data_IF_301004657657
#
_entry.id   IF_301004657657
#
_cell.length_a   1.000
_cell.length_b   1.000
_cell.length_c   1.000
_cell.angle_alpha   90.00
_cell.angle_beta   90.00
_cell.angle_gamma   90.00
#
_symmetry.space_group_name_H-M   'P 1'
#
loop_
_entity.id
_entity.type
_entity.pdbx_description
1 polymer ?
#
# COMPACT_ATOMS: atom_id res chain seq x y z
N UNK A 1 2.16 -3.58 27.23
CA UNK A 1 0.64 -3.85 26.23
C UNK A 1 0.91 -5.16 25.25
N UNK A 2 0.19 -5.74 24.90
CA UNK A 2 0.30 -6.82 24.27
C UNK A 2 -0.98 -6.79 23.35
N UNK A 3 -0.40 -6.63 21.88
CA UNK A 3 -1.66 -5.97 20.76
C UNK A 3 -1.79 -7.38 20.23
N UNK A 4 -3.29 -7.41 19.96
CA UNK A 4 -4.24 -8.39 19.32
C UNK A 4 -3.92 -8.38 17.89
N UNK A 5 -3.79 -7.71 17.13
CA UNK A 5 -3.31 -7.91 15.58
C UNK A 5 -1.93 -7.04 14.94
N UNK A 6 -1.25 -7.37 13.88
CA UNK A 6 -0.48 -6.73 13.19
C UNK A 6 -0.85 -5.97 11.96
N UNK A 7 -0.64 -4.98 11.94
CA UNK A 7 -0.54 -4.26 10.31
C UNK A 7 0.92 -4.39 9.92
N UNK A 8 1.43 -4.93 8.62
CA UNK A 8 3.00 -5.02 8.44
C UNK A 8 3.31 -4.78 6.87
N UNK A 9 3.79 -3.60 6.85
CA UNK A 9 4.75 -3.54 5.63
C UNK A 9 5.42 -4.79 4.86
N UNK A 10 5.62 -4.95 3.70
CA UNK A 10 6.73 -6.36 2.90
C UNK A 10 7.65 -5.61 2.89
N UNK A 11 7.94 -4.54 1.66
CA UNK A 11 9.63 -4.25 1.39
C UNK A 11 10.32 -3.23 2.07
N UNK A 12 11.46 -3.69 2.65
CA UNK A 12 12.42 -3.06 3.70
C UNK A 12 11.91 -3.51 5.30
N UNK A 13 10.88 -4.58 4.86
CA UNK A 13 10.24 -4.68 6.52
C UNK A 13 10.42 -6.18 6.27
N UNK A 14 9.92 -7.29 6.01
CA UNK A 14 9.79 -8.70 5.70
C UNK A 14 11.21 -9.31 4.56
N UNK A 15 11.13 -8.63 3.25
CA UNK A 15 12.17 -8.80 2.58
C UNK A 15 12.68 -7.38 2.06
N UNK A 16 13.71 -7.01 1.47
CA UNK A 16 14.48 -6.14 0.80
C UNK A 16 15.02 -5.99 -0.38
N UNK A 17 14.06 -5.83 -1.40
CA UNK A 17 13.96 -6.13 -2.96
C UNK A 17 13.99 -7.83 -3.10
N UNK A 18 14.98 -8.26 -3.28
CA UNK A 18 15.44 -10.19 -3.61
C UNK A 18 16.07 -10.50 -2.20
N UNK A 19 16.47 -9.72 -1.27
CA UNK A 19 17.49 -10.53 -0.08
C UNK A 19 15.90 -10.19 0.87
N UNK A 20 16.15 -11.46 1.63
CA UNK A 20 15.49 -12.08 2.57
C UNK A 20 16.09 -11.27 3.90
N UNK A 21 15.16 -10.95 4.90
CA UNK A 21 15.50 -10.27 6.04
C UNK A 21 14.66 -11.52 7.05
N UNK A 22 16.25 -12.08 7.21
CA UNK A 22 15.56 -13.16 8.19
C UNK A 22 14.80 -13.22 9.49
N UNK A 23 14.77 -11.64 10.20
CA UNK A 23 13.57 -12.02 10.97
C UNK A 23 12.58 -11.40 10.71
N UNK A 24 12.14 -11.19 9.72
CA UNK A 24 10.79 -10.90 8.83
C UNK A 24 10.40 -12.48 8.87
N UNK A 25 10.72 -13.40 8.58
CA UNK A 25 9.99 -15.03 8.34
C UNK A 25 9.77 -14.88 9.95
N UNK A 26 10.77 -14.75 11.01
CA UNK A 26 10.85 -15.33 12.13
C UNK A 26 9.59 -14.42 12.86
N UNK A 27 9.40 -13.52 12.62
CA UNK A 27 8.38 -12.60 12.99
C UNK A 27 6.96 -13.04 12.98
N UNK A 28 6.80 -13.55 11.67
CA UNK A 28 5.92 -13.88 11.07
C UNK A 28 5.31 -15.15 11.62
N UNK A 29 6.67 -16.27 11.76
CA UNK A 29 6.20 -17.41 12.41
C UNK A 29 6.10 -17.39 13.45
N UNK A 30 6.15 -16.61 14.71
CA UNK A 30 6.04 -16.32 15.61
C UNK A 30 4.68 -15.49 16.37
N UNK A 31 4.26 -14.92 14.87
CA UNK A 31 2.93 -14.65 15.16
C UNK A 31 1.62 -15.80 15.11
N UNK A 32 2.21 -16.28 13.77
CA UNK A 32 1.56 -17.69 14.04
C UNK A 32 1.49 -18.63 15.04
N UNK A 33 2.24 -19.10 15.06
CA UNK A 33 2.38 -19.73 16.53
C UNK A 33 1.46 -18.84 18.04
N UNK A 34 1.40 -17.90 18.33
CA UNK A 34 0.74 -17.65 19.05
C UNK A 34 -1.12 -17.31 18.53
N UNK A 35 -1.09 -17.40 17.00
CA UNK A 35 -2.31 -17.18 16.62
C UNK A 35 -2.99 -15.97 16.79
N UNK A 36 -1.27 -15.14 16.44
CA UNK A 36 -2.19 -13.41 16.60
C UNK A 36 -2.65 -13.31 14.60
N UNK A 37 -3.57 -12.63 14.78
CA UNK A 37 -3.85 -12.30 13.47
C UNK A 37 -2.89 -11.08 12.72
N UNK A 38 -2.61 -11.19 11.60
CA UNK A 38 -1.72 -9.82 10.67
C UNK A 38 -2.32 -10.27 9.33
N UNK A 39 -1.92 -8.90 9.06
CA UNK A 39 -2.21 -7.94 7.08
C UNK A 39 -0.88 -7.89 6.80
N UNK A 40 -0.44 -8.15 5.95
CA UNK A 40 0.37 -7.49 4.72
C UNK A 40 -0.30 -6.35 4.55
N UNK A 41 0.45 -5.60 4.65
CA UNK A 41 -0.17 -3.81 3.86
C UNK A 41 1.04 -3.15 2.72
N UNK A 42 0.36 -3.41 1.83
CA UNK A 42 1.63 -2.96 1.03
C UNK A 42 0.86 -1.83 -0.19
N UNK A 43 1.41 -0.53 -0.75
CA UNK A 43 1.28 0.12 -1.79
C UNK A 43 1.55 -0.34 -2.92
N UNK A 44 2.15 -1.33 -3.44
CA UNK A 44 2.41 -2.11 -4.61
C UNK A 44 1.09 -2.33 -5.39
N UNK A 45 0.60 -1.55 -6.65
CA UNK A 45 -0.77 -2.11 -7.12
C UNK A 45 -0.56 -3.24 -8.31
N UNK A 46 1.39 -3.80 -8.55
CA UNK A 46 1.91 -4.01 -9.57
C UNK A 46 1.72 -6.03 -9.77
N UNK A 47 1.35 -6.39 -8.26
CA UNK A 47 0.96 -7.56 -8.15
C UNK A 47 -0.49 -7.63 -7.89
N UNK A 48 -0.59 -8.71 -8.24
CA UNK A 48 -1.96 -9.59 -7.35
C UNK A 48 -1.30 -10.41 -5.71
N UNK A 49 -2.99 -10.50 -5.05
CA UNK A 49 -2.18 -11.32 -3.89
C UNK A 49 -1.65 -12.69 -3.77
N UNK A 50 -2.14 -13.23 -5.00
CA UNK A 50 -1.54 -14.63 -5.14
C UNK A 50 -0.35 -14.69 -5.79
N UNK A 51 0.22 -13.71 -6.36
CA UNK A 51 1.87 -13.24 -6.69
C UNK A 51 2.85 -12.79 -5.89
N UNK A 52 1.77 -11.83 -4.72
CA UNK A 52 2.91 -11.37 -3.29
C UNK A 52 2.44 -13.05 -2.55
N UNK A 53 1.98 -13.74 -2.37
CA UNK A 53 1.75 -15.06 -1.45
C UNK A 53 2.72 -15.97 -2.05
N UNK A 54 2.96 -16.07 -3.36
CA UNK A 54 3.69 -16.98 -4.06
C UNK A 54 4.95 -16.93 -3.73
N UNK A 55 5.59 -15.22 -4.06
CA UNK A 55 7.17 -14.63 -3.68
C UNK A 55 7.36 -15.29 -2.54
N UNK A 56 6.62 -14.40 -1.42
CA UNK A 56 6.70 -14.77 0.04
C UNK A 56 6.80 -16.62 0.49
N UNK A 57 6.11 -17.41 -0.12
CA UNK A 57 6.49 -18.46 -0.16
C UNK A 57 7.92 -19.30 -0.60
N UNK A 58 7.76 -18.99 -1.87
CA UNK A 58 9.01 -19.60 -3.17
C UNK A 58 10.44 -18.67 -2.66
N UNK A 59 10.50 -17.89 -2.34
CA UNK A 59 11.56 -16.49 -1.96
C UNK A 59 11.97 -16.53 -0.72
N UNK A 60 10.77 -16.62 0.32
CA UNK A 60 11.49 -16.20 1.88
C UNK A 60 11.05 -16.80 3.11
N UNK A 61 10.40 -18.44 2.36
CA UNK A 61 10.18 -19.43 2.86
C UNK A 61 8.76 -18.59 4.06
N UNK A 62 7.78 -18.15 3.72
CA UNK A 62 6.70 -17.55 4.12
C UNK A 62 5.59 -18.06 3.95
N UNK A 63 5.08 -18.84 4.75
CA UNK A 63 3.48 -19.57 3.60
C UNK A 63 2.73 -19.07 4.54
N UNK A 64 1.75 -18.01 3.85
CA UNK A 64 0.55 -17.74 4.77
C UNK A 64 -0.73 -17.81 3.63
N UNK A 65 -1.96 -17.66 3.67
CA UNK A 65 -3.36 -16.99 3.19
C UNK A 65 -2.91 -16.10 1.95
N UNK A 66 -3.76 -15.80 0.74
CA UNK A 66 -3.79 -14.91 0.17
C UNK A 66 -4.99 -13.75 1.25
N UNK A 67 -5.24 -14.12 1.99
CA UNK A 67 -6.48 -13.19 2.71
C UNK A 67 -5.77 -12.85 3.83
N UNK A 68 -4.29 -12.95 3.88
CA UNK A 68 -3.50 -11.83 5.05
C UNK A 68 -2.77 -10.72 3.72
N UNK A 69 -3.13 -10.69 2.53
CA UNK A 69 -2.22 -9.76 1.94
C UNK A 69 -3.53 -8.60 1.57
N UNK A 70 -3.06 -7.38 1.78
CA UNK A 70 -3.87 -6.28 1.62
C UNK A 70 -3.22 -5.33 0.75
N UNK A 71 -3.63 -5.02 -0.50
CA UNK A 71 -2.85 -4.13 -1.52
C UNK A 71 -3.59 -2.35 -1.64
N UNK A 72 -2.87 -1.82 -1.95
CA UNK A 72 -3.23 -1.09 -2.52
C UNK A 72 -4.62 -1.05 -3.41
N UNK A 73 -4.56 -2.08 -4.57
CA UNK A 73 -5.28 -2.31 -5.32
C UNK A 73 -6.75 -2.77 -5.00
N UNK A 74 -6.35 -3.56 -3.95
CA UNK A 74 -7.66 -4.33 -3.55
C UNK A 74 -8.63 -2.49 -2.26
N UNK A 75 -7.81 -2.04 -1.64
CA UNK A 75 -8.40 -0.94 -0.90
C UNK A 75 -9.06 0.30 -2.00
N UNK A 76 -8.09 0.18 -3.36
CA UNK A 76 -9.42 1.12 -4.32
C UNK A 76 -10.29 0.78 -4.66
N UNK A 77 -10.07 -0.88 -5.03
CA UNK A 77 -11.18 -1.50 -5.38
C UNK A 77 -12.66 -1.45 -3.97
N UNK A 78 -12.02 -1.67 -2.68
CA UNK A 78 -13.34 -1.56 -1.21
C UNK A 78 -13.69 -0.30 -1.49
N UNK A 79 -12.71 0.91 -2.12
CA UNK A 79 -12.90 2.23 -1.75
C UNK A 79 -14.37 2.77 -3.13
N UNK A 80 -14.06 1.82 -4.06
CA UNK A 80 -14.78 2.28 -5.04
C UNK A 80 -15.88 1.80 -4.93
N UNK A 81 -16.45 0.25 -4.43
CA UNK A 81 -17.16 0.06 -4.17
C UNK A 81 -18.36 0.57 -2.85
N UNK A 82 -17.51 0.87 -2.03
CA UNK A 82 -18.50 1.69 -0.78
C UNK A 82 -18.94 3.35 -1.51
N UNK A 83 -18.02 3.84 -2.17
CA UNK A 83 -18.14 5.19 -3.08
C UNK A 83 -19.77 4.94 -3.69
N UNK A 84 -19.76 3.59 -4.38
CA UNK A 84 -21.14 3.73 -5.66
C UNK A 84 -21.66 4.46 -6.24
N UNK A 85 -20.62 5.26 -7.21
CA UNK A 85 -20.94 5.90 -8.06
C UNK A 85 -21.64 5.05 -9.28
N UNK A 86 -20.66 4.22 -9.45
CA UNK A 86 -21.20 3.43 -10.84
C UNK A 86 -20.16 2.21 -10.73
N UNK A 87 -20.16 2.00 -12.24
CA UNK A 87 -18.75 0.64 -12.50
C UNK A 87 -18.52 0.82 -13.91
N UNK A 88 -18.28 1.97 -14.50
CA UNK A 88 -17.12 2.40 -15.32
C UNK A 88 -16.15 3.23 -14.97
N UNK A 89 -14.85 2.59 -15.25
CA UNK A 89 -13.46 2.93 -14.91
C UNK A 89 -12.52 3.05 -15.85
N UNK A 90 -11.67 3.93 -16.08
CA UNK A 90 -10.69 4.20 -16.87
C UNK A 90 -9.85 4.21 -16.00
N UNK A 91 -8.66 3.48 -16.17
CA UNK A 91 -7.31 3.04 -15.49
C UNK A 91 -6.04 2.95 -15.93
N UNK A 92 -4.94 3.93 -14.97
CA UNK A 92 -3.60 3.61 -15.50
C UNK A 92 -3.13 3.14 -14.96
N UNK A 93 -2.16 2.22 -15.13
CA UNK A 93 -1.38 1.38 -14.19
C UNK A 93 -1.44 -0.18 -14.86
N UNK A 94 -0.49 -1.03 -13.37
CA UNK A 94 -0.14 -2.26 -14.00
C UNK A 94 -0.94 -3.42 -13.80
N UNK A 95 -0.86 -4.52 -14.63
CA UNK A 95 -1.84 -5.65 -14.55
C UNK A 95 -2.58 -5.95 -13.17
N UNK A 96 -1.68 -5.94 -12.38
CA UNK A 96 -1.79 -6.41 -10.97
C UNK A 96 -2.85 -5.37 -10.11
N UNK A 97 -3.34 -3.81 -10.89
CA UNK A 97 -4.51 -3.10 -10.91
C UNK A 97 -5.53 -3.08 -11.48
N UNK A 98 -5.16 -3.53 -12.70
CA UNK A 98 -6.22 -3.62 -13.78
C UNK A 98 -7.02 -5.17 -13.05
N UNK A 99 -6.10 -6.41 -12.78
CA UNK A 99 -6.92 -7.33 -12.95
C UNK A 99 -7.62 -7.38 -11.63
N UNK A 100 -7.17 -6.79 -10.29
CA UNK A 100 -8.01 -6.61 -8.99
C UNK A 100 -9.18 -5.02 -9.49
N UNK A 101 -9.81 -4.61 -10.11
CA UNK A 101 -10.35 -3.42 -10.56
C UNK A 101 -11.67 -4.89 -11.34
N UNK A 102 -10.68 -5.11 -12.60
CA UNK A 102 -11.74 -5.79 -13.55
C UNK A 102 -12.41 -7.23 -12.97
N UNK A 103 -11.86 -7.94 -11.77
CA UNK A 103 -13.08 -9.11 -11.21
C UNK A 103 -13.68 -8.62 -10.22
N UNK A 104 -13.70 -7.09 -9.91
CA UNK A 104 -14.43 -7.02 -8.73
C UNK A 104 -15.78 -6.60 -9.61
N UNK A 105 -15.90 -6.70 -11.35
CA UNK A 105 -17.27 -6.05 -11.67
C UNK A 105 -17.78 -4.66 -12.34
N UNK A 106 -16.18 -3.93 -12.17
CA UNK A 106 -15.85 -2.82 -13.12
C UNK A 106 -15.38 -3.31 -14.53
N UNK A 107 -15.60 -1.83 -15.58
CA UNK A 107 -15.64 -2.03 -16.58
C UNK A 107 -14.97 -0.88 -17.55
N UNK A 108 -13.88 -0.89 -18.00
CA UNK A 108 -13.18 -0.01 -18.77
C UNK A 108 -14.83 0.78 -19.52
N UNK A 109 -13.93 1.88 -19.47
CA UNK A 109 -15.22 3.26 -20.05
C UNK A 109 -13.98 4.08 -20.65
N UNK A 110 -13.63 4.48 -21.45
CA UNK A 110 -12.65 5.48 -21.73
C UNK A 110 -13.31 6.77 -21.97
N UNK A 111 -14.62 7.05 -22.62
CA UNK A 111 -15.19 8.19 -22.85
C UNK A 111 -16.12 9.13 -21.71
N UNK A 112 -16.45 7.77 -21.12
CA UNK A 112 -17.67 8.03 -20.09
C UNK A 112 -17.25 7.49 -18.74
N UNK A 113 -16.25 7.17 -17.93
CA UNK A 113 -15.81 6.68 -17.03
C UNK A 113 -16.88 7.47 -15.47
N UNK A 114 -17.01 6.88 -14.80
CA UNK A 114 -17.42 7.09 -13.22
C UNK A 114 -16.09 7.39 -12.63
N UNK A 115 -15.21 6.42 -12.60
CA UNK A 115 -13.71 6.97 -11.98
C UNK A 115 -12.84 6.70 -13.05
N UNK A 116 -12.03 7.42 -12.69
CA UNK A 116 -10.70 7.40 -12.99
C UNK A 116 -9.16 7.16 -12.15
N UNK A 117 -8.87 5.99 -12.10
CA UNK A 117 -7.68 5.29 -11.02
C UNK A 117 -6.09 5.44 -11.72
N UNK A 118 -5.46 6.26 -11.38
CA UNK A 118 -3.83 6.28 -11.26
C UNK A 118 -3.45 5.63 -10.44
N UNK A 119 -2.26 4.88 -11.05
CA UNK A 119 -0.99 4.67 -10.45
C UNK A 119 -0.05 4.42 -11.04
N UNK A 120 1.24 3.53 -10.38
CA UNK A 120 2.52 3.50 -11.28
C UNK A 120 2.27 2.82 -12.60
N UNK A 121 2.30 2.93 -13.79
CA UNK A 121 2.07 2.30 -15.35
C UNK A 121 3.50 2.81 -15.72
N UNK A 122 4.60 1.90 -15.97
CA UNK A 122 5.75 1.40 -17.01
C UNK A 122 5.66 1.72 -18.43
N UNK A 123 4.35 1.87 -18.69
CA UNK A 123 3.62 1.96 -20.27
C UNK A 123 3.14 3.27 -20.32
N UNK A 124 3.28 4.41 -19.56
CA UNK A 124 2.68 5.78 -19.54
C UNK A 124 2.86 6.49 -20.99
N UNK A 125 1.85 6.41 -21.46
CA UNK A 125 2.12 7.47 -22.81
C UNK A 125 1.15 8.56 -22.60
N UNK A 126 1.45 9.77 -23.25
CA UNK A 126 0.78 10.81 -23.38
C UNK A 126 -0.57 11.00 -23.27
N UNK A 127 -1.17 9.84 -24.44
CA UNK A 127 -2.90 9.90 -24.64
C UNK A 127 -3.16 9.38 -23.26
N UNK A 128 -3.02 8.43 -22.84
CA UNK A 128 -3.21 7.74 -21.09
C UNK A 128 -3.27 8.83 -20.31
N UNK A 129 -2.85 9.92 -20.45
CA UNK A 129 -2.60 11.19 -19.58
C UNK A 129 -3.78 12.05 -20.04
N UNK A 130 -3.85 12.48 -21.37
CA UNK A 130 -5.23 12.90 -21.76
C UNK A 130 -6.63 11.98 -21.72
N UNK A 131 -6.35 11.18 -22.09
CA UNK A 131 -8.22 10.46 -22.06
C UNK A 131 -8.64 10.69 -19.77
N UNK A 132 -7.57 10.31 -19.35
CA UNK A 132 -7.75 10.29 -17.58
C UNK A 132 -7.96 11.93 -17.30
N UNK A 133 -6.95 13.27 -18.00
CA UNK A 133 -7.25 14.39 -17.83
C UNK A 133 -8.83 14.80 -18.01
N UNK A 134 -9.04 14.19 -19.87
CA UNK A 134 -10.74 14.69 -20.21
C UNK A 134 -11.73 14.29 -19.28
N UNK A 135 -11.37 12.72 -18.92
CA UNK A 135 -12.46 12.03 -18.23
C UNK A 135 -12.72 12.67 -16.79
N UNK A 136 -11.99 13.31 -16.06
CA UNK A 136 -11.81 14.36 -14.99
C UNK A 136 -12.34 15.45 -14.91
N UNK A 137 -12.20 16.18 -15.88
CA UNK A 137 -12.55 17.19 -16.27
C UNK A 137 -14.37 17.08 -16.73
N UNK A 138 -14.71 16.25 -17.31
CA UNK A 138 -15.99 15.59 -17.34
C UNK A 138 -16.62 15.33 -16.46
N UNK A 139 -15.90 15.00 -15.34
CA UNK A 139 -16.70 14.94 -13.34
C UNK A 139 -16.46 13.38 -13.27
N UNK A 140 -15.40 12.64 -13.67
CA UNK A 140 -15.04 11.68 -13.19
C UNK A 140 -14.22 11.46 -11.90
N UNK A 141 -14.65 10.16 -10.95
CA UNK A 141 -14.04 10.52 -9.58
C UNK A 141 -12.66 9.97 -9.39
N UNK A 142 -11.80 10.96 -9.01
CA UNK A 142 -10.28 10.92 -9.53
C UNK A 142 -9.56 10.27 -8.12
N UNK A 143 -8.62 9.10 -8.52
CA UNK A 143 -8.66 7.97 -7.20
C UNK A 143 -7.09 8.16 -7.48
N UNK A 144 -6.00 8.48 -6.74
CA UNK A 144 -4.47 7.96 -7.11
C UNK A 144 -4.18 6.84 -5.85
N UNK A 145 -3.56 5.58 -6.69
CA UNK A 145 -3.49 4.31 -5.75
C UNK A 145 -2.44 4.96 -4.78
N UNK A 146 -1.77 5.50 -4.42
CA UNK A 146 -0.89 5.64 -3.45
C UNK A 146 0.16 7.08 -4.05
N UNK A 147 0.82 7.91 -2.80
CA UNK A 147 1.56 9.18 -2.84
C UNK A 147 3.23 8.98 -3.56
N UNK A 148 3.65 7.58 -3.26
CA UNK A 148 4.84 7.77 -3.59
C UNK A 148 5.84 8.58 -4.74
N UNK A 149 6.26 9.35 -4.41
CA UNK A 149 7.07 9.71 -5.39
C UNK A 149 7.83 9.27 -6.26
N UNK A 150 8.67 8.06 -5.64
CA UNK A 150 9.28 7.56 -6.83
C UNK A 150 9.49 5.67 -6.28
N UNK A 151 10.06 5.09 -6.55
CA UNK A 151 10.20 4.01 -7.23
C UNK A 151 11.55 3.20 -7.31
N UNK A 152 12.12 2.92 -6.20
CA UNK A 152 13.53 2.33 -6.20
C UNK A 152 14.14 1.61 -6.80
N UNK A 153 14.73 1.55 -8.05
CA UNK A 153 15.37 0.15 -8.97
C UNK A 153 16.61 0.50 -9.17
N UNK A 154 17.27 -0.80 -9.57
CA UNK A 154 18.86 -0.90 -9.76
C UNK A 154 19.22 -0.09 -11.21
N UNK A 155 18.19 0.98 -11.19
CA UNK A 155 18.82 2.40 -12.37
C UNK A 155 18.35 3.46 -11.29
N UNK A 156 18.56 3.24 -10.05
CA UNK A 156 18.03 4.82 -9.34
C UNK A 156 16.51 4.84 -8.90
N UNK A 157 16.73 5.93 -8.46
CA UNK A 157 15.02 6.23 -7.86
C UNK A 157 14.41 6.72 -9.13
N UNK A 158 13.59 5.97 -9.99
CA UNK A 158 12.69 6.05 -10.44
C UNK A 158 11.20 7.10 -10.49
N UNK A 159 10.50 7.44 -11.21
CA UNK A 159 9.24 8.05 -10.90
C UNK A 159 8.38 6.91 -10.28
N UNK A 160 7.46 7.64 -9.42
CA UNK A 160 6.45 6.28 -8.64
C UNK A 160 4.97 6.94 -9.23
N UNK A 161 4.23 6.17 -8.62
CA UNK A 161 3.10 6.59 -8.37
C UNK A 161 2.17 7.99 -8.37
N UNK A 162 3.17 8.66 -7.79
CA UNK A 162 2.14 10.28 -7.15
C UNK A 162 2.98 11.19 -7.98
N UNK A 163 4.18 10.84 -8.77
CA UNK A 163 4.69 11.55 -10.09
C UNK A 163 3.78 11.59 -11.09
N UNK A 164 3.35 10.36 -11.33
CA UNK A 164 2.02 10.48 -12.47
C UNK A 164 0.84 10.93 -11.97
N UNK A 165 0.35 10.99 -10.55
CA UNK A 165 -1.29 11.66 -10.30
C UNK A 165 -0.72 13.37 -10.12
N UNK A 166 0.52 13.61 -9.82
CA UNK A 166 0.65 14.67 -9.89
C UNK A 166 0.76 15.83 -11.33
N UNK A 167 0.80 14.96 -12.13
CA UNK A 167 0.95 15.95 -13.51
C UNK A 167 -0.69 15.66 -13.93
N UNK A 168 -1.86 14.71 -13.25
CA UNK A 168 -2.43 15.18 -14.04
C UNK A 168 -3.51 16.04 -13.00
N UNK A 169 -3.35 15.89 -11.38
CA UNK A 169 -3.67 17.37 -10.56
C UNK A 169 -3.41 18.18 -11.13
N UNK A 170 -1.90 18.53 -11.92
CA UNK A 170 -1.85 19.65 -12.37
C UNK A 170 -2.35 20.43 -13.86
N UNK A 171 -2.68 18.79 -14.25
CA UNK A 171 -3.57 19.13 -16.11
C UNK A 171 -4.88 19.66 -15.69
N UNK A 172 -5.43 19.05 -14.17
CA UNK A 172 -6.90 19.24 -14.20
C UNK A 172 -7.34 20.25 -13.12
N UNK A 173 -5.96 20.37 -12.28
CA UNK A 173 -6.29 21.33 -10.98
C UNK A 173 -7.16 20.87 -9.89
N UNK A 174 -7.52 19.25 -10.12
CA UNK A 174 -7.92 18.44 -9.33
C UNK A 174 -7.66 17.79 -8.33
N UNK A 175 -7.20 17.77 -6.89
CA UNK A 175 -6.88 16.29 -6.21
C UNK A 175 -7.30 15.31 -6.35
N UNK A 176 -5.78 14.03 -6.61
CA UNK A 176 -6.60 13.04 -6.21
C UNK A 176 -7.24 12.42 -4.95
N UNK A 177 -8.22 11.57 -4.67
CA UNK A 177 -8.38 10.37 -3.54
C UNK A 177 -7.12 9.84 -3.57
N UNK A 178 -6.20 10.05 -2.61
CA UNK A 178 -5.04 8.80 -2.60
C UNK A 178 -5.97 7.69 -1.68
N UNK A 179 -5.33 6.60 -1.90
CA UNK A 179 -5.53 5.21 -1.43
C UNK A 179 -4.64 4.61 -0.45
N UNK A 180 -3.67 4.71 -0.80
CA UNK A 180 -2.56 3.86 -0.24
C UNK A 180 -1.92 4.99 1.23
N UNK A 181 -1.34 3.83 1.68
CA UNK A 181 -0.55 4.36 3.12
C UNK A 181 -0.07 5.67 2.75
N UNK A 182 -0.06 6.86 3.27
CA UNK A 182 -0.06 7.08 4.90
C UNK A 182 -1.89 7.11 5.02
N UNK A 183 -2.83 7.01 3.67
CA UNK A 183 -3.96 7.21 3.98
C UNK A 183 -5.04 6.74 4.54
N UNK A 184 -5.85 7.17 5.65
CA UNK A 184 -6.86 6.65 6.43
C UNK A 184 -7.88 5.61 5.68
N UNK A 185 -7.97 5.63 4.44
CA UNK A 185 -8.88 4.90 3.58
C UNK A 185 -8.39 3.44 3.65
N UNK A 186 -7.40 3.17 3.19
CA UNK A 186 -6.46 1.84 3.60
C UNK A 186 -6.46 1.37 4.88
N UNK A 187 -5.74 2.14 5.69
CA UNK A 187 -5.90 1.62 7.54
C UNK A 187 -7.02 1.57 7.84
N UNK A 188 -8.22 1.95 7.68
CA UNK A 188 -9.64 1.67 8.30
C UNK A 188 -10.20 0.41 6.91
N UNK A 189 -10.02 0.55 6.09
CA UNK A 189 -10.35 -1.08 5.78
C UNK A 189 -9.67 -2.17 5.95
N UNK A 190 -7.73 -2.06 6.46
CA UNK A 190 -7.43 -3.27 6.90
C UNK A 190 -7.68 -3.32 8.18
N UNK A 191 -8.17 -2.47 9.18
CA UNK A 191 -8.43 -2.67 10.52
C UNK A 191 -10.07 -4.21 10.21
N UNK A 192 -10.68 -3.25 9.33
CA UNK A 192 -11.87 -3.85 9.28
C UNK A 192 -12.30 -5.52 8.94
N UNK A 193 -10.82 -5.65 7.48
CA UNK A 193 -10.61 -6.87 7.69
C UNK A 193 -9.83 -7.25 8.89
N UNK A 194 -9.23 -7.26 9.41
CA UNK A 194 -8.90 -7.69 10.81
C UNK A 194 -9.86 -7.37 11.91
N UNK A 195 -10.69 -7.47 11.91
CA UNK A 195 -11.83 -6.88 12.71
C UNK A 195 -11.53 -6.86 14.63
N UNK A 196 -10.34 -5.70 14.44
CA UNK A 196 -9.89 -4.93 15.70
C UNK A 196 -10.21 -3.29 15.61
N UNK A 197 -10.18 -2.81 16.67
CA UNK A 197 -10.05 -1.58 16.93
C UNK A 197 -8.91 -0.64 16.29
N UNK A 198 -8.17 0.41 16.08
CA UNK A 198 -6.88 0.68 16.01
C UNK A 198 -6.01 0.60 17.41
N UNK A 199 -6.51 0.95 18.48
CA UNK A 199 -5.75 1.04 19.76
C UNK A 199 -5.44 -0.93 20.11
N UNK A 200 -5.77 -1.81 19.18
CA UNK A 200 -5.47 -3.08 19.70
C UNK A 200 -4.50 -3.48 18.77
N UNK A 201 -4.45 -2.73 17.24
CA UNK A 201 -2.96 -2.96 16.37
C UNK A 201 -2.16 -2.42 16.13
N UNK A 202 -1.46 -2.88 16.05
CA UNK A 202 0.66 -1.94 15.81
C UNK A 202 0.34 -1.99 14.46
N UNK A 203 0.97 -0.91 13.63
CA UNK A 203 1.57 -0.82 12.33
C UNK A 203 2.71 -1.12 12.28
N UNK A 204 3.62 -2.13 11.64
CA UNK A 204 4.99 -2.55 11.60
C UNK A 204 5.72 -1.94 10.07
N UNK A 205 6.61 -1.23 10.40
CA UNK A 205 7.25 -1.25 8.63
C UNK A 205 8.55 -0.38 8.98
N UNK A 206 8.97 -0.06 7.81
CA UNK A 206 10.43 0.43 7.95
C UNK A 206 10.63 1.71 6.81
N UNK A 207 9.56 2.60 6.67
CA UNK A 207 9.42 3.73 5.73
C UNK A 207 8.27 4.86 6.82
N UNK A 208 9.10 5.88 7.18
CA UNK A 208 8.41 6.99 8.42
C UNK A 208 7.45 7.14 7.32
N UNK A 209 6.94 7.96 6.28
CA UNK A 209 6.84 8.67 5.29
C UNK A 209 5.34 7.50 4.96
N UNK A 210 5.83 6.58 5.06
CA UNK A 210 3.91 6.11 4.46
C UNK A 210 3.59 4.87 5.81
N UNK A 211 4.34 4.09 6.08
CA UNK A 211 4.23 2.86 7.73
C UNK A 211 3.61 4.05 8.66
N UNK A 212 5.05 4.51 9.49
CA UNK A 212 4.56 4.93 10.46
C UNK A 212 3.87 6.19 10.58
N UNK A 213 3.67 7.43 9.27
CA UNK A 213 2.79 8.30 9.53
C UNK A 213 1.26 7.52 9.18
N UNK A 214 1.20 6.57 8.81
CA UNK A 214 0.02 5.61 8.50
C UNK A 214 -0.56 5.09 9.93
N UNK A 215 0.23 4.65 10.97
CA UNK A 215 0.16 4.61 12.25
C UNK A 215 -0.76 5.71 13.15
N UNK A 216 0.46 7.00 13.18
CA UNK A 216 0.54 7.82 13.51
C UNK A 216 -1.13 8.85 12.93
N UNK A 217 -1.21 9.09 11.65
CA UNK A 217 -2.37 9.76 11.40
C UNK A 217 -3.63 8.89 11.58
N UNK A 218 -3.93 7.65 12.00
CA UNK A 218 -4.60 6.76 11.84
C UNK A 218 -5.02 5.95 13.80
N UNK A 219 -4.52 6.90 14.26
CA UNK A 219 -4.35 6.14 15.82
C UNK A 219 -3.95 5.16 16.00
N UNK A 220 -3.61 4.69 15.31
CA UNK A 220 -2.58 3.06 15.60
C UNK A 220 -0.91 3.12 15.54
N UNK A 221 -0.87 2.12 17.16
CA UNK A 221 0.43 2.02 17.38
C UNK A 221 1.52 1.62 16.31
N UNK A 222 2.74 2.21 16.29
CA UNK A 222 3.77 2.14 15.25
C UNK A 222 4.99 1.45 15.61
N UNK A 223 5.50 0.65 15.07
CA UNK A 223 6.93 -0.33 15.40
C UNK A 223 7.21 0.05 13.94
N UNK A 224 8.45 1.17 13.91
CA UNK A 224 9.72 1.63 12.78
C UNK A 224 11.17 0.02 13.18
N UNK A 225 10.84 -0.40 11.85
CA UNK A 225 11.88 -1.14 11.82
C UNK A 225 13.36 -0.67 11.07
N UNK A 226 14.68 -0.45 11.43
CA UNK A 226 15.39 -0.03 11.08
C UNK A 226 16.31 -1.03 9.62
N UNK A 227 15.10 -1.62 9.10
CA UNK A 227 15.88 -2.82 7.89
C UNK A 227 15.80 -1.77 6.43
N UNK A 228 14.80 -1.10 6.28
CA UNK A 228 14.72 -0.29 5.09
C UNK A 228 15.14 0.63 4.98
N UNK A 229 13.31 1.48 4.20
CA UNK A 229 14.21 2.82 3.81
C UNK A 229 14.52 4.14 5.24
N UNK A 230 13.89 4.05 5.79
CA UNK A 230 13.82 5.46 7.11
C UNK A 230 15.31 4.85 7.60
N UNK A 231 16.81 5.46 7.45
CA UNK A 231 17.93 5.52 8.36
C UNK A 231 17.90 5.37 9.93
N UNK A 232 18.51 4.81 9.91
CA UNK A 232 18.83 4.78 12.36
C UNK A 232 19.30 7.06 12.62
N UNK A 233 20.09 6.99 11.68
CA UNK A 233 20.41 8.70 11.71
C UNK A 233 19.16 9.52 11.66
N UNK A 234 18.04 9.18 10.76
CA UNK A 234 17.28 10.16 10.56
C UNK A 234 16.15 10.23 11.70
N UNK A 235 16.12 8.87 12.74
CA UNK A 235 15.45 8.61 13.79
C UNK A 235 15.02 9.34 14.54
N UNK A 236 16.39 10.48 15.12
CA UNK A 236 16.51 11.77 15.81
C UNK A 236 15.76 13.11 15.17
N UNK A 237 15.49 12.76 14.04
CA UNK A 237 14.97 14.05 13.28
C UNK A 237 13.40 14.25 12.87
N UNK A 238 12.85 13.06 12.70
CA UNK A 238 11.57 12.74 12.82
C UNK A 238 10.79 13.83 13.69
N UNK A 239 9.55 14.11 13.17
CA UNK A 239 8.98 15.28 13.37
C UNK A 239 7.98 14.77 14.64
N UNK A 240 7.77 13.42 14.50
CA UNK A 240 6.88 12.67 15.44
C UNK A 240 7.37 11.39 15.56
N UNK A 241 7.67 11.19 16.82
CA UNK A 241 8.31 9.67 17.29
C UNK A 241 7.80 8.82 17.14
N UNK A 242 7.56 7.50 16.34
CA UNK A 242 7.42 6.17 16.53
C UNK A 242 6.90 5.15 17.48
N UNK A 243 6.00 4.92 18.17
CA UNK A 243 5.79 4.36 18.98
C UNK A 243 6.78 3.26 19.67
N UNK A 244 7.78 2.63 19.01
CA UNK A 244 8.88 1.97 19.28
C UNK A 244 9.87 1.92 18.01
N UNK A 245 11.12 1.93 18.21
CA UNK A 245 11.63 1.57 17.01
C UNK A 245 13.11 0.56 17.51
N UNK A 246 13.25 -0.46 16.28
CA UNK A 246 13.86 -1.26 17.00
C UNK A 246 15.23 -1.78 15.25
N UNK A 247 16.07 -2.54 15.55
CA UNK A 247 17.29 -2.76 14.39
C UNK A 247 16.99 -3.76 13.86
N UNK A 248 16.11 -4.64 14.72
CA UNK A 248 15.55 -6.24 14.29
C UNK A 248 14.17 -6.30 14.59
N UNK A 249 13.16 -6.94 13.73
CA UNK A 249 12.09 -7.68 14.08
C UNK A 249 12.23 -8.54 15.37
N UNK A 250 13.50 -9.33 15.54
CA UNK A 250 13.77 -10.47 16.36
C UNK A 250 13.81 -9.49 18.20
N UNK A 251 13.77 -8.31 17.98
CA UNK A 251 14.05 -7.82 19.33
C UNK A 251 12.49 -7.16 20.03
N UNK A 252 11.50 -7.40 18.53
CA UNK A 252 9.98 -7.30 19.42
C UNK A 252 9.20 -8.48 19.81
N UNK A 253 8.58 -9.00 20.84
CA UNK A 253 7.92 -9.97 21.47
C UNK A 253 6.61 -9.50 21.31
N UNK A 254 5.90 -10.78 19.80
CA UNK A 254 4.96 -10.58 19.48
C UNK A 254 3.92 -11.20 21.42
#
# INVERSE_FOLDING_TARGET
>A
MTYKGYLIDLDGTIYLGDKPIKAGKRFVDRLKEKNIPFLFVTNNTTKTPQVVKKRLQDSFDIDVSTDTIYTASLATVDYMKDKGLGKKVYVIGEEGLKEAIFSSGFVLDEEHPDYVVVALDTDLTYEKLAVATLAIQKGAHFIGTNPDKNIPTHRGLMPGAGSLIAGIETATQKSATYIGKPEAIMMEKALERLKLAANEVMMVGDNYETDIRAGIDNDIDTLLVLTGFTKKEDVVTLPIAPTKVIDSLDEWQV
#
